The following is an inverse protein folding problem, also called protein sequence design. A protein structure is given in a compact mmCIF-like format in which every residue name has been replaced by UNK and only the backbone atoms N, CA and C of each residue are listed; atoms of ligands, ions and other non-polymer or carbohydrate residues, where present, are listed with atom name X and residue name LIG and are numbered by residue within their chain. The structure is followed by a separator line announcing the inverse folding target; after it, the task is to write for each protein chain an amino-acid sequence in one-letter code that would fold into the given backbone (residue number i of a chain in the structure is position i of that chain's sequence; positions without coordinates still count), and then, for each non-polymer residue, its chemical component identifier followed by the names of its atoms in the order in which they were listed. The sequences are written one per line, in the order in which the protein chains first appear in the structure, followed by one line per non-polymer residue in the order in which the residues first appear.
data_IF_454216341366
#
_entry.id   IF_454216341366
#
_cell.length_a   1.000
_cell.length_b   1.000
_cell.length_c   1.000
_cell.angle_alpha   90.00
_cell.angle_beta   90.00
_cell.angle_gamma   90.00
#
_symmetry.space_group_name_H-M   'P 1'
#
loop_
_entity.id
_entity.type
_entity.pdbx_description
1 polymer ?
#
# COMPACT_ATOMS: atom_id res chain seq x y z
N UNK A 1 -16.61 16.48 9.15
CA UNK A 1 -15.45 16.84 9.05
C UNK A 1 -14.41 15.93 8.22
N UNK A 2 -13.50 16.30 7.45
CA UNK A 2 -12.60 15.33 6.68
C UNK A 2 -11.62 14.80 7.53
N UNK A 3 -11.44 13.85 7.32
CA UNK A 3 -10.62 12.73 8.05
C UNK A 3 -9.19 13.02 7.44
N UNK A 4 -7.86 13.23 8.07
CA UNK A 4 -7.04 13.42 7.71
C UNK A 4 -5.94 12.20 8.08
N UNK A 5 -5.26 11.64 7.25
CA UNK A 5 -3.86 10.88 7.54
C UNK A 5 -2.68 11.43 8.38
N UNK A 6 -2.41 10.95 9.59
CA UNK A 6 -1.38 11.04 10.53
C UNK A 6 -0.40 10.31 10.32
N UNK A 7 0.02 8.87 9.60
CA UNK A 7 0.88 8.19 9.86
C UNK A 7 0.39 6.58 9.16
N UNK A 8 0.84 6.16 8.64
CA UNK A 8 0.94 4.77 7.81
C UNK A 8 1.71 3.64 8.33
N UNK A 9 0.95 2.54 9.17
CA UNK A 9 1.27 1.77 9.81
C UNK A 9 1.11 0.09 9.10
N UNK A 10 2.19 -0.81 9.05
CA UNK A 10 1.72 -1.81 8.28
C UNK A 10 1.71 -2.68 9.70
N UNK A 11 0.38 -3.82 9.94
CA UNK A 11 0.30 -4.74 10.44
C UNK A 11 1.17 -6.30 9.79
N UNK A 12 2.11 -6.96 10.58
CA UNK A 12 2.25 -8.49 10.14
C UNK A 12 3.66 -8.29 10.74
N UNK A 13 4.12 -9.84 9.89
CA UNK A 13 5.65 -10.13 10.19
C UNK A 13 6.91 -8.99 9.43
N UNK A 14 7.35 -10.31 9.07
CA UNK A 14 8.59 -9.64 8.45
C UNK A 14 8.68 -8.89 7.36
N UNK A 15 7.76 -8.85 6.59
CA UNK A 15 7.28 -7.73 5.57
C UNK A 15 6.85 -6.17 6.06
N UNK A 16 6.05 -6.35 7.22
CA UNK A 16 5.54 -5.34 7.46
C UNK A 16 6.33 -4.35 8.16
N UNK A 17 7.23 -5.06 9.16
CA UNK A 17 8.72 -4.36 9.92
C UNK A 17 9.26 -3.52 8.57
N UNK A 18 9.60 -4.40 7.52
CA UNK A 18 10.46 -3.79 6.26
C UNK A 18 9.71 -2.45 5.97
N UNK A 19 8.51 -2.56 5.74
CA UNK A 19 7.48 -1.36 4.91
C UNK A 19 7.81 -0.34 6.34
N UNK A 20 7.41 -0.68 7.27
CA UNK A 20 7.10 -0.13 8.58
C UNK A 20 8.26 1.23 8.52
N UNK A 21 9.54 0.33 7.71
CA UNK A 21 11.17 1.15 8.27
C UNK A 21 11.06 1.89 6.29
N UNK A 22 10.46 1.97 5.87
CA UNK A 22 10.49 2.79 4.65
C UNK A 22 9.65 4.39 4.87
N UNK A 23 10.15 4.87 5.69
CA UNK A 23 9.86 6.57 6.05
C UNK A 23 9.25 6.72 4.39
N UNK A 24 9.78 6.42 3.18
CA UNK A 24 9.33 7.67 1.97
C UNK A 24 8.25 6.93 1.49
N UNK A 25 8.33 5.85 1.50
CA UNK A 25 6.60 5.02 1.26
C UNK A 25 5.68 5.67 2.16
N UNK A 26 5.94 5.09 3.36
CA UNK A 26 5.02 5.82 4.09
C UNK A 26 4.48 7.28 3.74
N UNK A 27 5.49 8.12 4.05
CA UNK A 27 5.17 9.70 3.12
C UNK A 27 4.20 9.88 1.89
N UNK A 28 4.61 8.85 0.90
CA UNK A 28 3.53 8.34 -0.61
C UNK A 28 2.20 8.04 0.04
N UNK A 29 2.19 7.21 0.73
CA UNK A 29 0.84 6.36 1.38
C UNK A 29 -0.25 7.58 2.27
N UNK A 30 0.61 8.81 3.01
CA UNK A 30 0.24 9.60 3.91
C UNK A 30 -0.20 10.88 3.11
N UNK A 31 0.23 10.74 1.97
CA UNK A 31 -0.57 11.60 0.62
C UNK A 31 -1.62 11.42 0.12
N UNK A 32 -2.25 10.34 0.21
CA UNK A 32 -3.09 9.46 -0.27
C UNK A 32 -4.60 9.62 0.00
N UNK A 33 -5.47 9.54 -0.78
CA UNK A 33 -6.68 9.35 -0.48
C UNK A 33 -7.22 8.17 1.32
N UNK A 34 -7.98 7.99 1.93
CA UNK A 34 -8.22 7.20 3.06
C UNK A 34 -8.71 5.66 2.63
N UNK A 35 -8.86 6.01 1.03
CA UNK A 35 -9.50 4.68 0.49
C UNK A 35 -8.05 4.09 0.09
N UNK A 36 -6.97 4.70 -0.19
CA UNK A 36 -5.92 4.55 -1.37
C UNK A 36 -4.74 4.42 -0.31
N UNK A 37 -4.76 4.89 0.63
CA UNK A 37 -3.50 4.97 1.81
C UNK A 37 -4.09 3.45 2.94
N UNK A 38 -5.35 2.78 2.54
CA UNK A 38 -5.87 1.61 2.84
C UNK A 38 -4.77 0.53 2.03
N UNK A 39 -3.94 -0.51 2.17
CA UNK A 39 -3.21 -1.32 1.49
C UNK A 39 -3.34 -2.79 2.28
N UNK A 40 -3.83 -3.66 1.10
CA UNK A 40 -3.37 -4.91 2.20
C UNK A 40 -2.54 -5.48 0.81
N UNK A 41 -1.74 -6.68 1.56
CA UNK A 41 -0.86 -7.19 1.13
C UNK A 41 -0.85 -8.89 1.42
N UNK A 42 -1.50 -9.99 0.26
CA UNK A 42 -1.73 -11.18 0.84
C UNK A 42 -1.21 -11.69 -0.25
N UNK A 43 -1.01 -13.01 0.56
CA UNK A 43 -0.25 -14.45 -0.08
C UNK A 43 -1.43 -14.91 -0.98
N UNK A 44 -1.38 -15.27 -1.97
CA UNK A 44 -2.59 -16.86 -2.18
C UNK A 44 -1.94 -17.62 -3.21
N UNK A 45 -2.81 -18.36 -4.33
CA UNK A 45 -2.26 -20.16 -4.04
C UNK A 45 -1.07 -19.80 -5.34
N UNK A 46 -1.34 -18.62 -6.10
CA UNK A 46 -0.48 -18.69 -7.25
C UNK A 46 0.52 -17.07 -7.19
N UNK A 47 0.60 -16.53 -6.54
CA UNK A 47 1.20 -15.13 -5.94
C UNK A 47 0.81 -14.23 -4.87
N UNK A 48 0.92 -13.07 -5.00
CA UNK A 48 0.90 -11.72 -4.05
C UNK A 48 0.21 -10.70 -4.67
N UNK A 49 -1.41 -10.69 -3.86
CA UNK A 49 -1.77 -9.62 -4.12
C UNK A 49 -1.76 -8.55 -3.12
N UNK A 50 -1.58 -7.41 -3.95
CA UNK A 50 -1.31 -5.87 -3.43
C UNK A 50 -2.97 -5.11 -3.76
N UNK A 51 -3.56 -4.51 -3.20
CA UNK A 51 -5.00 -4.01 -3.18
C UNK A 51 -5.53 -3.12 -1.99
N UNK A 52 -6.11 -1.93 -2.29
CA UNK A 52 -6.85 -0.83 -1.97
C UNK A 52 -7.98 -1.10 -1.03
N UNK A 53 -9.00 -0.17 -0.61
CA UNK A 53 -10.12 -0.51 -0.54
C UNK A 53 -10.96 -0.87 -1.88
N UNK A 54 -12.24 -1.55 -1.49
CA UNK A 54 -13.03 -1.41 -2.70
C UNK A 54 -13.61 -0.06 -3.41
N UNK A 55 -13.66 0.27 -4.46
CA UNK A 55 -14.29 1.17 -5.38
C UNK A 55 -14.51 0.63 -6.77
N UNK A 56 -15.96 1.44 -7.10
CA UNK A 56 -16.41 1.18 -8.08
C UNK A 56 -15.69 1.26 -9.52
N UNK A 57 -16.43 1.10 -10.66
CA UNK A 57 -15.06 1.14 -11.97
C UNK A 57 -15.51 2.40 -12.19
N UNK A 58 -16.14 3.53 -11.80
CA UNK A 58 -16.08 4.81 -11.97
C UNK A 58 -15.05 5.47 -11.45
N UNK A 59 -14.63 4.99 -9.73
CA UNK A 59 -13.69 5.86 -9.33
C UNK A 59 -12.66 4.89 -9.46
N UNK A 60 -12.79 3.86 -9.92
CA UNK A 60 -11.37 2.93 -10.49
C UNK A 60 -10.48 3.63 -11.52
N UNK A 61 -9.34 4.25 -10.57
CA UNK A 61 -8.31 4.76 -11.14
C UNK A 61 -6.97 4.59 -10.78
N UNK A 62 -5.71 4.02 -11.10
CA UNK A 62 -4.49 4.49 -10.35
C UNK A 62 -3.38 5.60 -11.30
N UNK A 63 -3.30 6.67 -10.32
CA UNK A 63 -2.18 7.74 -10.77
C UNK A 63 -0.92 7.13 -10.55
N UNK A 64 -0.21 7.82 -11.15
CA UNK A 64 1.51 7.48 -11.11
C UNK A 64 1.73 7.44 -9.59
N UNK A 65 1.32 8.24 -8.55
CA UNK A 65 1.93 8.22 -6.97
C UNK A 65 1.87 6.55 -6.82
N UNK A 66 0.56 6.08 -6.86
CA UNK A 66 -0.37 5.09 -6.42
C UNK A 66 0.45 4.06 -7.63
N UNK A 67 0.45 3.80 -8.43
CA UNK A 67 1.69 2.59 -9.28
C UNK A 67 3.12 2.91 -8.46
N UNK A 68 3.95 4.12 -7.73
CA UNK A 68 5.29 3.98 -7.50
C UNK A 68 4.77 3.35 -6.16
N UNK A 69 3.89 3.04 -5.48
CA UNK A 69 3.77 2.98 -4.14
C UNK A 69 3.35 1.43 -4.61
N UNK A 70 2.72 0.73 -5.43
CA UNK A 70 2.42 -0.85 -5.42
C UNK A 70 3.48 -1.11 -5.56
N UNK A 71 4.58 -0.41 -7.09
CA UNK A 71 5.80 -0.86 -7.53
C UNK A 71 6.98 -1.26 -6.03
N UNK A 72 7.35 -0.16 -5.18
CA UNK A 72 7.93 -0.13 -4.02
C UNK A 72 7.58 -1.46 -3.25
N UNK A 73 6.42 -1.37 -2.61
CA UNK A 73 5.67 -2.69 -2.46
C UNK A 73 6.25 -4.01 -2.30
N UNK A 74 5.74 -4.18 -3.83
CA UNK A 74 6.44 -5.51 -4.78
C UNK A 74 7.75 -5.93 -4.92
N UNK A 75 8.63 -4.56 -4.64
CA UNK A 75 10.41 -4.44 -4.50
C UNK A 75 10.69 -5.01 -3.53
N UNK A 76 9.39 -4.81 -2.53
CA UNK A 76 9.93 -5.84 -0.88
C UNK A 76 9.91 -6.80 -1.12
N UNK A 77 8.53 -7.26 -1.32
CA UNK A 77 7.87 -8.61 -1.54
C UNK A 77 9.33 -9.66 -2.42
N UNK A 78 9.20 -8.74 -3.38
CA UNK A 78 9.83 -9.51 -4.08
C UNK A 78 11.95 -10.10 -3.08
N UNK A 79 12.52 -9.09 -2.32
CA UNK A 79 13.13 -9.31 -1.75
C UNK A 79 13.37 -10.70 -1.35
N UNK A 80 12.15 -11.09 -0.53
CA UNK A 80 11.87 -11.61 0.65
C UNK A 80 11.49 -13.13 -0.15
N UNK A 81 11.52 -13.35 -1.36
CA UNK A 81 11.31 -14.45 -2.00
C UNK A 81 12.62 -15.18 -2.25
#
# INVERSE_FOLDING_TARGET
MAQKIIGVTWEGGKLAEDLNADSSLNELIAKQSLNDATIFVDPTDNGIRVYGKWKNSHDFGVTKELFEIYDKIAGYIKKLC
#
